data_IF_822579168785
#
_entry.id   IF_822579168785
#
_cell.length_a   1.000
_cell.length_b   1.000
_cell.length_c   1.000
_cell.angle_alpha   90.00
_cell.angle_beta   90.00
_cell.angle_gamma   90.00
#
_symmetry.space_group_name_H-M   'P 1'
#
loop_
_entity.id
_entity.type
_entity.pdbx_description
1 polymer ?
#
# COMPACT_ATOMS: atom_id res chain seq x y z
N UNK A 1 38.36 -15.01 -4.00
CA UNK A 1 37.50 -14.80 -3.01
C UNK A 1 36.80 -15.21 -1.69
N UNK A 2 38.25 -16.06 -0.68
CA UNK A 2 38.33 -15.92 0.53
C UNK A 2 39.10 -14.78 1.94
N UNK A 3 39.53 -14.29 1.06
CA UNK A 3 40.09 -13.01 1.38
C UNK A 3 39.09 -11.93 1.54
N UNK A 4 38.18 -11.53 0.95
CA UNK A 4 36.96 -10.14 0.88
C UNK A 4 36.05 -11.06 2.37
N UNK A 5 35.59 -12.07 2.46
CA UNK A 5 34.64 -12.31 3.36
C UNK A 5 35.44 -12.57 4.93
N UNK A 6 36.56 -12.17 5.26
CA UNK A 6 37.39 -12.58 6.33
C UNK A 6 37.13 -10.57 6.99
N UNK A 7 37.31 -9.75 5.91
CA UNK A 7 37.46 -8.47 6.41
C UNK A 7 35.67 -7.87 6.85
N UNK A 8 34.92 -8.77 6.32
CA UNK A 8 32.97 -8.26 6.68
C UNK A 8 32.99 -8.98 8.50
N UNK A 9 33.74 -9.71 8.63
CA UNK A 9 33.45 -10.54 10.00
C UNK A 9 34.68 -10.10 11.13
N UNK A 10 35.56 -8.89 10.92
CA UNK A 10 36.44 -7.91 11.73
C UNK A 10 35.90 -6.44 12.04
N UNK A 11 34.79 -6.28 11.46
CA UNK A 11 34.30 -4.95 12.21
C UNK A 11 32.92 -5.46 12.99
N UNK A 12 33.30 -6.60 13.47
CA UNK A 12 31.75 -6.95 14.00
C UNK A 12 32.22 -7.27 15.84
N UNK A 13 33.80 -7.16 15.95
CA UNK A 13 34.92 -7.39 17.03
C UNK A 13 35.50 -6.28 17.83
N UNK A 14 34.85 -4.68 17.75
CA UNK A 14 35.17 -4.27 18.32
C UNK A 14 34.10 -2.67 19.02
N UNK A 15 33.62 -3.55 19.35
CA UNK A 15 32.52 -2.60 21.13
C UNK A 15 31.54 -3.99 21.70
N UNK A 16 33.12 -4.52 22.59
CA UNK A 16 32.49 -5.05 23.42
C UNK A 16 32.69 -4.74 24.66
N UNK A 17 31.88 -4.06 25.77
CA UNK A 17 31.82 -3.59 26.71
C UNK A 17 31.57 -4.58 27.69
N UNK A 18 31.51 -5.34 28.78
CA UNK A 18 31.25 -5.95 29.69
C UNK A 18 30.24 -5.40 30.24
N UNK A 19 29.51 -5.05 30.43
CA UNK A 19 28.36 -4.98 31.19
C UNK A 19 28.10 -6.27 32.57
N UNK A 20 28.85 -6.01 33.94
CA UNK A 20 28.57 -6.96 34.67
C UNK A 20 26.85 -6.68 35.47
N UNK A 21 26.31 -8.11 35.12
CA UNK A 21 25.06 -8.17 35.45
C UNK A 21 25.40 -8.52 36.87
N UNK A 22 24.78 -7.94 38.01
CA UNK A 22 24.09 -8.47 39.15
C UNK A 22 23.26 -9.21 39.23
N UNK A 23 23.10 -10.26 39.22
CA UNK A 23 21.37 -11.50 39.48
C UNK A 23 21.19 -10.00 40.49
N UNK A 24 19.75 -9.77 40.36
CA UNK A 24 18.95 -9.47 41.59
C UNK A 24 17.09 -9.77 40.80
N UNK A 25 16.96 -11.01 40.67
CA UNK A 25 15.66 -10.98 39.93
C UNK A 25 14.31 -10.91 41.01
N UNK A 26 14.06 -10.04 41.34
CA UNK A 26 12.47 -9.38 41.99
C UNK A 26 11.44 -9.15 40.59
N UNK A 27 10.38 -10.05 41.30
CA UNK A 27 9.55 -9.52 40.19
C UNK A 27 9.11 -7.85 40.50
N UNK A 28 9.16 -7.37 39.39
CA UNK A 28 8.88 -6.10 39.00
C UNK A 28 7.50 -5.85 38.50
N UNK A 29 6.76 -5.65 39.34
CA UNK A 29 4.89 -5.48 39.34
C UNK A 29 5.36 -3.94 38.96
N UNK A 30 4.51 -3.83 37.57
CA UNK A 30 5.16 -2.25 36.97
C UNK A 30 4.27 -1.26 38.00
N UNK A 31 3.47 -1.51 38.92
CA UNK A 31 2.75 -0.48 39.46
C UNK A 31 3.26 0.05 40.82
N UNK A 32 4.22 -0.28 41.49
CA UNK A 32 4.84 0.14 42.94
C UNK A 32 5.86 0.71 42.85
N UNK A 33 6.91 1.03 41.52
CA UNK A 33 7.77 1.38 41.81
C UNK A 33 7.72 3.04 41.10
N UNK A 34 6.74 3.01 40.70
CA UNK A 34 6.53 4.71 39.80
C UNK A 34 5.91 5.73 40.91
N UNK A 35 5.08 4.93 41.65
CA UNK A 35 4.43 5.51 43.15
C UNK A 35 5.45 5.82 44.31
N UNK A 36 6.66 5.12 44.49
CA UNK A 36 7.92 5.61 44.99
C UNK A 36 8.86 7.02 44.97
N UNK A 37 8.87 7.07 43.50
CA UNK A 37 9.72 8.36 42.70
C UNK A 37 8.72 9.69 43.24
N UNK A 38 7.43 9.45 43.40
CA UNK A 38 6.40 10.58 42.90
C UNK A 38 5.73 10.20 43.96
N UNK A 39 5.37 10.64 45.45
CA UNK A 39 4.67 10.64 46.64
C UNK A 39 3.17 10.86 46.06
N UNK A 40 2.23 10.52 46.94
CA UNK A 40 0.82 10.71 46.75
C UNK A 40 0.58 12.05 46.72
N UNK A 41 1.13 12.60 47.57
CA UNK A 41 0.82 14.13 47.43
C UNK A 41 1.08 15.04 45.83
N UNK A 42 2.68 14.52 45.61
CA UNK A 42 2.71 15.14 44.23
C UNK A 42 1.63 14.64 43.42
N UNK A 43 1.10 13.29 43.59
CA UNK A 43 0.22 13.39 42.32
C UNK A 43 -1.02 13.51 42.59
N UNK A 44 -1.67 14.40 43.59
CA UNK A 44 -2.53 14.98 44.20
C UNK A 44 -2.16 16.26 43.35
N UNK A 45 -1.39 16.83 43.90
CA UNK A 45 -0.95 18.22 42.67
C UNK A 45 -1.11 18.20 41.36
N UNK A 46 -0.37 17.22 41.03
CA UNK A 46 -0.71 17.07 39.29
C UNK A 46 -1.97 16.76 39.06
N UNK A 47 -2.45 15.80 39.42
CA UNK A 47 -4.51 15.84 38.96
C UNK A 47 -5.24 16.84 39.51
N UNK A 48 -4.30 17.71 40.18
CA UNK A 48 -4.95 19.52 40.53
C UNK A 48 -5.13 20.87 39.95
N UNK A 49 -3.84 20.22 38.91
CA UNK A 49 -3.43 20.95 37.57
C UNK A 49 -2.23 22.03 38.06
N UNK A 50 -1.96 21.84 39.48
CA UNK A 50 -0.94 22.48 39.98
C UNK A 50 0.58 22.64 38.78
N UNK A 51 0.63 23.79 38.21
CA UNK A 51 2.26 24.25 37.71
C UNK A 51 3.52 24.10 38.02
N UNK A 52 4.37 23.76 37.58
CA UNK A 52 5.85 23.42 37.83
C UNK A 52 6.84 24.64 37.82
N UNK A 53 7.88 24.82 38.15
CA UNK A 53 8.91 25.43 37.60
C UNK A 53 9.63 24.83 36.50
N UNK A 54 9.57 25.35 35.13
CA UNK A 54 10.95 24.81 34.00
C UNK A 54 11.44 25.83 33.81
N UNK A 55 12.92 25.52 33.12
CA UNK A 55 13.45 26.34 32.57
C UNK A 55 13.37 26.36 31.13
N UNK A 56 12.84 25.24 30.45
CA UNK A 56 12.52 24.96 29.39
C UNK A 56 11.51 26.05 28.16
N UNK A 57 11.95 26.28 27.28
CA UNK A 57 10.70 26.93 26.73
C UNK A 57 10.11 26.48 25.52
N UNK A 58 10.08 25.17 25.65
CA UNK A 58 9.41 24.32 24.65
C UNK A 58 7.89 24.04 25.12
N UNK A 59 6.82 24.19 23.52
CA UNK A 59 5.67 23.76 23.74
C UNK A 59 5.15 22.98 24.64
N UNK A 60 4.05 23.19 25.73
CA UNK A 60 3.44 22.03 26.52
C UNK A 60 4.85 21.65 28.15
N UNK A 61 5.52 22.56 27.96
CA UNK A 61 6.76 22.29 29.51
C UNK A 61 6.43 22.73 30.76
N UNK A 62 5.22 22.99 30.62
CA UNK A 62 4.13 23.13 32.19
C UNK A 62 3.17 22.05 32.27
N UNK A 63 3.24 21.14 31.20
CA UNK A 63 2.16 19.77 31.17
C UNK A 63 2.63 18.41 32.10
N UNK A 64 2.80 18.23 33.11
CA UNK A 64 3.10 16.99 33.61
C UNK A 64 2.19 16.17 33.27
N UNK A 65 0.71 15.91 32.85
CA UNK A 65 -0.17 14.74 32.20
C UNK A 65 -0.70 14.99 31.27
N UNK A 66 -0.25 14.22 30.30
CA UNK A 66 -1.06 14.29 28.94
C UNK A 66 -2.17 13.61 28.69
N UNK A 67 -3.68 13.98 28.98
CA UNK A 67 -4.84 13.34 29.20
C UNK A 67 -5.35 12.94 27.71
N UNK A 68 -4.91 13.94 26.49
CA UNK A 68 -5.27 13.43 25.13
C UNK A 68 -4.39 11.89 24.91
N UNK A 69 -3.38 12.14 25.31
CA UNK A 69 -2.18 10.97 24.95
C UNK A 69 -2.96 9.04 24.96
N UNK A 70 -3.72 9.48 26.26
CA UNK A 70 -4.09 7.85 26.88
C UNK A 70 -5.38 7.73 25.46
N UNK A 71 -5.90 8.95 25.52
CA UNK A 71 -7.06 8.24 24.27
C UNK A 71 -6.88 7.86 22.32
N UNK A 72 -5.20 8.97 22.40
CA UNK A 72 -4.09 8.12 21.17
C UNK A 72 -4.12 7.16 21.17
N UNK A 73 -3.54 6.20 22.15
CA UNK A 73 -2.67 5.23 22.70
C UNK A 73 -4.04 4.26 22.88
N UNK A 74 -5.33 4.48 22.95
CA UNK A 74 -5.93 3.42 22.91
C UNK A 74 -6.65 3.57 21.65
N UNK A 75 -6.93 4.46 20.17
CA UNK A 75 -7.28 4.53 19.82
C UNK A 75 -6.13 3.58 18.94
N UNK A 76 -5.00 3.92 18.34
CA UNK A 76 -3.90 3.12 17.84
C UNK A 76 -3.53 1.81 18.10
N UNK A 77 -3.65 1.35 19.51
CA UNK A 77 -3.14 -0.04 20.01
C UNK A 77 -4.60 -0.77 19.99
N UNK A 78 -5.90 -0.13 20.48
CA UNK A 78 -6.91 -1.11 20.19
C UNK A 78 -7.73 -1.48 19.26
N UNK A 79 -7.85 -0.32 18.52
CA UNK A 79 -8.37 -0.11 17.27
C UNK A 79 -7.71 -0.09 15.78
N UNK A 80 -6.86 0.41 15.63
CA UNK A 80 -6.33 0.78 14.47
C UNK A 80 -6.09 0.02 14.33
N UNK A 81 -4.68 -0.62 15.10
CA UNK A 81 -4.03 -1.72 14.75
C UNK A 81 -4.07 -3.14 14.50
N UNK A 82 -5.30 -3.31 15.33
CA UNK A 82 -6.28 -4.76 15.31
C UNK A 82 -7.46 -4.51 13.54
N UNK A 83 -7.39 -3.60 12.93
CA UNK A 83 -8.04 -2.78 12.15
C UNK A 83 -7.48 -2.49 11.00
N UNK A 84 -6.07 -2.55 11.10
CA UNK A 84 -4.93 -2.58 9.78
C UNK A 84 -4.86 -4.12 9.43
N UNK A 85 -4.51 -4.95 10.78
CA UNK A 85 -4.15 -5.97 10.61
C UNK A 85 -4.83 -7.43 9.83
N UNK A 86 -6.52 -6.90 10.31
CA UNK A 86 -7.47 -7.38 9.47
C UNK A 86 -7.67 -6.97 7.76
N UNK A 87 -7.40 -5.72 7.72
CA UNK A 87 -7.57 -5.12 6.51
C UNK A 87 -6.40 -5.95 5.32
N UNK A 88 -5.42 -6.05 5.95
CA UNK A 88 -4.86 -6.37 5.33
C UNK A 88 -4.43 -7.66 4.78
N UNK A 89 -4.56 -8.27 6.42
CA UNK A 89 -4.89 -9.58 5.72
C UNK A 89 -5.98 -10.14 4.72
N UNK A 90 -7.13 -9.50 4.99
CA UNK A 90 -8.23 -9.54 4.35
C UNK A 90 -8.59 -8.93 3.13
N UNK A 91 -7.38 -7.93 2.82
CA UNK A 91 -7.41 -7.25 1.33
C UNK A 91 -6.34 -8.68 0.45
N UNK A 92 -5.52 -9.26 0.97
CA UNK A 92 -4.78 -10.48 0.57
C UNK A 92 -5.25 -12.17 0.44
N UNK A 93 -6.46 -11.91 1.28
CA UNK A 93 -7.48 -12.66 1.13
C UNK A 93 -8.36 -13.19 0.01
N UNK A 94 -8.62 -11.72 0.05
CA UNK A 94 -9.89 -11.27 -0.93
C UNK A 94 -9.36 -11.26 -2.60
N UNK A 95 -7.89 -10.94 -2.81
CA UNK A 95 -7.38 -10.91 -3.88
C UNK A 95 -7.09 -12.64 -4.71
N UNK A 96 -6.35 -13.02 -3.42
CA UNK A 96 -6.39 -14.61 -3.22
C UNK A 96 -7.58 -15.50 -4.18
N UNK A 97 -9.06 -15.12 -3.53
CA UNK A 97 -10.71 -15.56 -3.83
C UNK A 97 -11.08 -15.07 -4.96
N UNK A 98 -10.50 -13.53 -5.26
CA UNK A 98 -10.81 -13.02 -6.80
C UNK A 98 -9.68 -14.26 -7.85
N UNK A 99 -8.12 -14.43 -7.67
CA UNK A 99 -7.94 -15.62 -8.50
C UNK A 99 -8.48 -16.38 -8.77
N UNK A 100 -9.10 -17.50 -7.67
CA UNK A 100 -9.44 -18.97 -7.36
C UNK A 100 -10.89 -18.88 -8.30
N UNK A 101 -11.65 -17.77 -7.72
CA UNK A 101 -12.85 -17.77 -8.17
C UNK A 101 -13.60 -17.25 -9.60
N UNK A 102 -13.02 -16.19 -9.70
CA UNK A 102 -13.15 -15.04 -11.08
C UNK A 102 -11.88 -16.09 -12.01
N UNK A 103 -10.61 -15.33 -11.42
CA UNK A 103 -9.31 -16.29 -12.18
C UNK A 103 -8.66 -14.89 -13.49
N UNK A 104 -8.07 -14.57 -14.40
CA UNK A 104 -7.48 -13.47 -14.41
C UNK A 104 -8.50 -13.07 -15.89
N UNK A 105 -8.45 -12.07 -16.41
CA UNK A 105 -8.55 -11.75 -17.50
C UNK A 105 -7.78 -11.92 -18.90
N UNK A 106 -8.00 -13.03 -19.73
CA UNK A 106 -6.80 -13.57 -20.57
C UNK A 106 -6.90 -12.83 -21.95
N UNK A 107 -6.42 -12.59 -23.25
CA UNK A 107 -7.08 -12.35 -23.94
C UNK A 107 -8.03 -13.16 -24.99
N UNK A 108 -8.65 -12.52 -26.02
CA UNK A 108 -9.91 -13.22 -26.21
C UNK A 108 -9.31 -13.76 -28.01
N UNK A 109 -7.94 -13.20 -28.30
CA UNK A 109 -7.19 -13.64 -29.07
C UNK A 109 -5.90 -14.08 -29.11
N UNK A 110 -5.87 -14.88 -30.05
CA UNK A 110 -3.89 -15.54 -29.54
C UNK A 110 -3.23 -13.90 -30.15
N UNK A 111 -1.96 -14.26 -29.72
CA UNK A 111 -1.23 -12.89 -29.44
C UNK A 111 -0.59 -13.16 -30.87
N UNK A 112 -0.20 -11.52 -31.14
CA UNK A 112 0.37 -11.11 -32.82
C UNK A 112 2.01 -11.62 -32.68
N UNK A 113 2.39 -10.87 -31.56
CA UNK A 113 3.94 -11.16 -31.44
C UNK A 113 4.40 -9.75 -32.39
N UNK A 114 3.52 -8.68 -32.74
CA UNK A 114 4.09 -7.57 -32.89
C UNK A 114 3.89 -6.71 -31.35
N UNK A 115 4.65 -6.17 -31.51
CA UNK A 115 5.02 -5.23 -30.17
C UNK A 115 4.58 -3.52 -30.37
N UNK A 116 4.57 -3.33 -29.62
CA UNK A 116 3.59 -1.62 -29.42
C UNK A 116 4.25 -1.07 -27.91
N UNK A 117 5.16 0.09 -28.32
CA UNK A 117 6.21 0.76 -26.71
C UNK A 117 4.85 1.32 -26.26
N UNK A 118 4.67 0.87 -24.84
CA UNK A 118 3.88 1.56 -24.24
C UNK A 118 4.79 2.29 -23.12
N UNK A 119 5.78 2.29 -22.74
CA UNK A 119 6.70 2.73 -21.80
C UNK A 119 7.82 3.09 -22.17
N UNK A 120 8.10 3.88 -21.62
CA UNK A 120 9.85 4.00 -21.97
C UNK A 120 10.75 4.14 -20.80
N UNK A 121 11.76 3.83 -20.95
CA UNK A 121 12.94 3.69 -20.18
C UNK A 121 12.85 4.91 -18.86
N UNK A 122 12.85 5.96 -18.78
CA UNK A 122 12.60 6.57 -17.79
C UNK A 122 11.04 6.53 -16.91
N UNK A 123 9.73 6.50 -17.74
CA UNK A 123 8.48 5.84 -17.12
C UNK A 123 8.86 4.72 -16.04
N UNK A 124 9.61 3.21 -16.75
CA UNK A 124 9.42 2.46 -16.15
C UNK A 124 10.73 2.32 -14.46
N UNK A 125 11.81 3.29 -14.66
CA UNK A 125 12.64 3.48 -13.96
C UNK A 125 11.83 4.01 -13.06
N UNK A 126 11.14 5.09 -13.20
CA UNK A 126 9.98 5.75 -12.02
C UNK A 126 9.27 5.08 -11.72
N UNK A 127 8.46 3.89 -12.01
CA UNK A 127 7.51 3.31 -11.49
C UNK A 127 8.66 2.13 -10.38
N UNK A 128 9.57 1.36 -11.06
CA UNK A 128 10.34 0.35 -10.21
C UNK A 128 11.06 1.26 -8.85
N UNK A 129 11.73 2.33 -9.27
CA UNK A 129 12.21 3.49 -8.13
C UNK A 129 11.04 3.32 -7.05
N UNK A 130 9.86 3.95 -7.37
CA UNK A 130 8.68 4.02 -6.30
C UNK A 130 8.33 2.95 -5.97
N UNK A 131 7.98 1.42 -6.39
CA UNK A 131 7.44 0.74 -6.22
C UNK A 131 8.97 -0.19 -5.11
N UNK A 132 9.80 0.05 -5.22
CA UNK A 132 10.41 -0.73 -3.67
C UNK A 132 10.64 0.28 -2.93
N UNK A 133 10.94 1.84 -2.97
CA UNK A 133 10.68 2.43 -1.91
C UNK A 133 9.70 2.43 -1.32
N UNK A 134 8.26 2.66 -1.86
CA UNK A 134 6.66 1.96 -1.22
C UNK A 134 7.44 0.75 -0.11
N UNK A 135 7.55 -0.16 -1.09
CA UNK A 135 7.63 -1.91 -0.38
C UNK A 135 8.50 -1.63 0.71
N UNK A 136 9.63 -0.91 0.95
CA UNK A 136 10.79 -0.88 2.13
C UNK A 136 10.20 -0.20 3.08
N UNK A 137 9.47 0.83 2.42
CA UNK A 137 8.54 1.33 3.57
C UNK A 137 7.36 1.08 4.22
N UNK A 138 6.56 0.35 3.20
CA UNK A 138 5.56 -0.73 4.04
C UNK A 138 6.01 -1.43 4.97
N UNK A 139 7.03 -2.12 4.52
CA UNK A 139 7.95 -3.19 5.36
C UNK A 139 8.37 -2.60 6.86
N UNK A 140 9.24 -1.56 6.57
CA UNK A 140 9.89 -0.99 7.64
C UNK A 140 8.87 -0.27 9.15
N UNK A 141 7.69 -0.08 8.25
CA UNK A 141 6.15 0.51 9.08
C UNK A 141 5.51 -0.54 9.80
N UNK A 142 5.18 -1.47 8.55
CA UNK A 142 5.00 -2.51 9.83
C UNK A 142 5.87 -3.26 10.58
N UNK A 143 7.40 -3.11 10.43
CA UNK A 143 8.11 -3.53 11.73
C UNK A 143 7.86 -3.16 12.70
N UNK A 144 7.67 -1.65 12.89
CA UNK A 144 7.15 -0.45 13.96
C UNK A 144 6.35 -0.21 14.30
N UNK A 145 5.02 -1.06 14.13
CA UNK A 145 3.83 -1.26 14.44
C UNK A 145 3.97 -2.85 14.63
N UNK A 146 4.00 -3.68 13.72
CA UNK A 146 3.21 -5.04 14.45
C UNK A 146 4.92 -6.15 14.90
N UNK A 147 6.16 -5.49 14.80
CA UNK A 147 7.22 -6.06 14.78
C UNK A 147 7.51 -7.01 16.29
N UNK A 148 6.86 -6.09 17.40
CA UNK A 148 6.94 -6.64 18.87
C UNK A 148 6.28 -8.05 19.03
N UNK A 149 4.79 -7.96 17.89
CA UNK A 149 4.04 -8.73 18.08
C UNK A 149 4.19 -10.08 17.34
N UNK A 150 5.06 -10.30 16.25
CA UNK A 150 5.45 -11.28 15.41
C UNK A 150 6.77 -11.44 15.24
N UNK A 151 7.85 -10.58 15.36
CA UNK A 151 9.31 -11.15 15.40
C UNK A 151 10.06 -10.94 16.75
N UNK A 152 9.75 -10.02 17.63
CA UNK A 152 10.09 -10.25 19.09
C UNK A 152 10.31 -11.32 19.89
N UNK A 153 8.98 -12.46 19.51
CA UNK A 153 8.78 -13.72 20.19
C UNK A 153 10.35 -14.66 19.84
N UNK A 154 10.80 -14.09 17.92
CA UNK A 154 11.54 -15.05 17.70
C UNK A 154 13.22 -14.70 17.60
N UNK A 155 13.28 -13.62 18.35
CA UNK A 155 14.65 -12.81 18.09
C UNK A 155 15.02 -12.56 19.48
N UNK A 156 16.31 -12.83 19.51
CA UNK A 156 17.09 -12.30 21.03
C UNK A 156 16.55 -11.19 21.38
N UNK A 157 16.83 -10.39 22.37
CA UNK A 157 17.00 -9.17 23.55
C UNK A 157 18.13 -8.37 22.79
N UNK A 158 18.91 -8.69 22.71
CA UNK A 158 20.17 -8.41 21.99
C UNK A 158 20.35 -7.67 21.44
N UNK A 159 19.43 -8.69 20.24
CA UNK A 159 19.19 -8.23 18.84
C UNK A 159 18.03 -7.03 18.60
N UNK A 160 17.50 -7.03 19.40
CA UNK A 160 15.72 -6.23 19.18
C UNK A 160 15.84 -4.94 18.93
N UNK A 161 16.54 -4.53 19.67
CA UNK A 161 16.65 -2.66 19.61
C UNK A 161 17.38 -2.33 18.12
N UNK A 162 18.82 -3.02 18.03
CA UNK A 162 19.07 -2.63 16.56
C UNK A 162 18.33 -3.04 15.55
N UNK A 163 17.26 -4.18 15.35
CA UNK A 163 16.10 -3.78 14.63
C UNK A 163 15.33 -3.04 14.46
N UNK A 164 14.60 -2.71 15.86
CA UNK A 164 13.61 -1.28 15.42
C UNK A 164 14.53 -0.17 14.63
N UNK A 165 15.68 0.08 15.70
CA UNK A 165 16.49 1.30 15.32
C UNK A 165 16.99 1.20 13.83
N UNK A 166 17.00 0.08 13.18
CA UNK A 166 17.19 0.24 11.45
C UNK A 166 16.02 -0.03 10.93
N UNK A 167 15.06 -0.58 11.31
CA UNK A 167 13.91 0.07 10.60
C UNK A 167 13.40 1.20 10.84
N UNK A 168 13.19 2.10 12.04
CA UNK A 168 12.96 3.33 12.42
C UNK A 168 13.80 4.08 11.21
N UNK A 169 14.83 4.19 11.39
CA UNK A 169 15.70 5.03 10.79
C UNK A 169 16.15 4.92 9.49
N UNK A 170 15.95 3.69 8.88
CA UNK A 170 15.38 3.34 7.59
C UNK A 170 14.39 4.09 7.15
N UNK A 171 12.95 3.62 7.93
CA UNK A 171 11.95 4.49 7.46
C UNK A 171 11.69 6.19 7.30
N UNK A 172 12.04 6.82 8.31
CA UNK A 172 12.36 8.40 8.31
C UNK A 172 13.59 8.44 7.30
N UNK A 173 14.47 8.24 6.70
CA UNK A 173 15.13 8.41 5.62
C UNK A 173 14.86 8.24 4.30
N UNK A 174 14.00 7.49 4.26
CA UNK A 174 13.19 6.78 2.78
C UNK A 174 12.05 7.61 2.43
N UNK A 175 11.39 7.79 3.94
CA UNK A 175 10.29 8.53 3.81
C UNK A 175 10.14 9.64 2.63
N UNK A 176 10.98 10.88 3.03
CA UNK A 176 11.12 11.78 2.36
C UNK A 176 11.93 11.66 0.65
N UNK A 177 12.64 10.46 0.07
CA UNK A 177 12.69 10.14 -1.02
C UNK A 177 11.62 9.95 -1.65
N UNK A 178 10.43 8.91 -0.99
CA UNK A 178 9.23 8.65 -1.25
C UNK A 178 8.20 9.44 -2.13
N UNK A 179 8.48 10.72 -0.93
CA UNK A 179 8.03 11.88 -1.33
C UNK A 179 8.20 13.11 -2.56
N UNK A 180 9.33 12.52 -2.95
CA UNK A 180 10.07 13.19 -4.04
C UNK A 180 9.69 11.97 -5.19
N UNK A 181 9.86 11.18 -5.09
CA UNK A 181 9.27 10.38 -6.39
C UNK A 181 7.86 10.39 -6.43
N UNK A 182 7.56 10.69 -5.85
CA UNK A 182 5.49 10.62 -5.46
C UNK A 182 5.25 12.06 -6.21
N UNK A 183 6.03 13.03 -6.21
CA UNK A 183 6.01 14.23 -6.92
C UNK A 183 6.05 14.01 -8.41
N UNK A 184 7.07 13.92 -8.53
CA UNK A 184 8.02 12.95 -9.71
C UNK A 184 6.48 11.86 -10.75
N UNK A 185 5.90 11.47 -10.04
CA UNK A 185 4.87 10.39 -10.63
C UNK A 185 3.87 11.16 -10.85
N UNK A 186 3.32 11.90 -10.03
CA UNK A 186 2.34 13.16 -10.11
C UNK A 186 2.10 14.04 -11.75
N UNK A 187 3.78 14.59 -11.73
CA UNK A 187 3.37 15.62 -12.60
C UNK A 187 3.68 14.30 -14.11
N UNK A 188 4.27 13.69 -14.11
CA UNK A 188 4.75 13.09 -15.37
C UNK A 188 3.16 12.46 -15.51
N UNK A 189 2.05 11.60 -14.98
CA UNK A 189 1.23 10.79 -15.32
C UNK A 189 0.12 11.51 -14.93
N UNK A 190 -0.24 12.78 -14.80
CA UNK A 190 -1.34 13.16 -14.19
C UNK A 190 -2.38 13.12 -15.29
N UNK A 191 -1.55 13.51 -16.65
CA UNK A 191 -2.79 14.06 -17.61
C UNK A 191 -3.45 12.52 -18.35
N UNK A 192 -2.51 11.54 -18.10
CA UNK A 192 -2.74 10.12 -18.90
C UNK A 192 -3.96 9.01 -17.67
N UNK A 193 -4.19 10.07 -16.28
CA UNK A 193 -5.02 9.70 -15.38
C UNK A 193 -5.97 9.99 -14.98
N UNK A 194 -5.99 11.64 -16.02
CA UNK A 194 -7.74 12.36 -15.95
C UNK A 194 -8.82 11.43 -15.97
N UNK A 195 -10.05 11.32 -15.64
CA UNK A 195 -11.32 10.71 -15.56
C UNK A 195 -11.58 11.05 -16.82
N UNK A 196 -12.74 10.39 -17.85
CA UNK A 196 -13.48 10.87 -18.74
C UNK A 196 -14.53 9.87 -19.06
N UNK A 197 -15.71 10.18 -19.83
CA UNK A 197 -16.90 9.56 -19.88
C UNK A 197 -16.29 8.34 -20.59
N UNK A 198 -15.58 7.11 -21.37
CA UNK A 198 -14.81 6.12 -20.89
C UNK A 198 -14.87 5.15 -19.63
N UNK A 199 -14.46 5.73 -19.52
CA UNK A 199 -14.13 5.18 -18.06
C UNK A 199 -15.59 4.99 -17.39
N UNK A 200 -16.51 6.07 -17.02
CA UNK A 200 -17.64 5.49 -16.53
C UNK A 200 -18.34 4.21 -17.14
N UNK A 201 -18.17 4.56 -18.32
CA UNK A 201 -18.51 2.85 -19.14
C UNK A 201 -17.71 1.96 -18.44
N UNK A 202 -16.64 1.56 -18.48
CA UNK A 202 -15.54 0.93 -18.09
C UNK A 202 -15.88 0.64 -16.78
N UNK A 203 -16.54 1.33 -15.61
CA UNK A 203 -16.79 1.15 -14.36
C UNK A 203 -18.06 -0.03 -14.40
N UNK A 204 -18.98 0.94 -15.01
CA UNK A 204 -20.00 0.03 -15.25
C UNK A 204 -20.17 -1.60 -15.74
N UNK A 205 -19.19 -1.76 -16.36
CA UNK A 205 -18.66 -2.81 -17.08
C UNK A 205 -17.94 -3.31 -16.20
N UNK A 206 -17.49 -2.85 -14.91
CA UNK A 206 -16.72 -3.57 -13.95
C UNK A 206 -15.63 -3.91 -14.55
N UNK A 207 -15.06 -3.07 -15.55
CA UNK A 207 -13.45 -3.70 -16.38
C UNK A 207 -13.78 -4.80 -17.30
N UNK A 208 -14.74 -5.50 -17.22
CA UNK A 208 -14.95 -6.75 -17.99
C UNK A 208 -14.53 -7.98 -17.09
N UNK A 209 -14.24 -7.69 -16.00
CA UNK A 209 -14.01 -8.68 -14.87
C UNK A 209 -14.76 -9.92 -14.24
N UNK A 210 -15.67 -9.20 -14.04
CA UNK A 210 -16.71 -9.65 -13.22
C UNK A 210 -17.96 -9.62 -13.92
N UNK A 211 -19.22 -10.69 -13.47
CA UNK A 211 -20.52 -10.47 -13.48
C UNK A 211 -20.86 -10.97 -15.08
N UNK A 212 -21.92 -10.32 -15.80
CA UNK A 212 -22.54 -10.12 -16.65
C UNK A 212 -21.56 -9.85 -17.80
N UNK A 213 -20.93 -9.10 -18.07
CA UNK A 213 -19.69 -8.48 -18.57
C UNK A 213 -18.16 -9.05 -17.94
N UNK A 214 -17.97 -9.90 -17.72
CA UNK A 214 -16.56 -11.23 -17.46
C UNK A 214 -16.12 -11.87 -19.12
N UNK A 215 -14.93 -11.18 -19.55
CA UNK A 215 -14.47 -11.13 -20.66
C UNK A 215 -14.75 -10.52 -22.12
N UNK A 216 -15.52 -9.47 -21.43
CA UNK A 216 -15.61 -8.14 -22.39
C UNK A 216 -14.37 -7.50 -21.81
N UNK A 217 -13.58 -6.55 -22.68
CA UNK A 217 -12.85 -5.69 -23.19
C UNK A 217 -13.21 -4.24 -22.93
N UNK A 218 -14.13 -3.61 -22.41
CA UNK A 218 -14.39 -2.23 -22.14
C UNK A 218 -13.56 -1.31 -22.48
N UNK A 219 -13.78 -0.71 -23.44
CA UNK A 219 -13.02 0.58 -23.90
C UNK A 219 -12.48 1.20 -23.43
N UNK A 220 -10.60 1.98 -23.65
CA UNK A 220 -10.18 2.11 -22.82
C UNK A 220 -8.92 3.37 -23.59
N UNK A 221 -8.67 4.56 -22.99
CA UNK A 221 -7.67 5.14 -23.80
C UNK A 221 -6.22 4.36 -22.83
N UNK A 222 -4.89 5.35 -23.08
CA UNK A 222 -3.73 5.00 -22.10
C UNK A 222 -4.05 4.23 -20.93
N UNK A 223 -4.87 4.95 -20.24
CA UNK A 223 -4.97 3.92 -18.78
C UNK A 223 -6.73 4.10 -18.66
N UNK A 224 -7.16 2.85 -17.90
CA UNK A 224 -8.30 2.44 -18.06
C UNK A 224 -9.07 3.04 -16.78
N UNK A 225 -10.29 3.36 -16.31
CA UNK A 225 -10.84 3.62 -15.08
C UNK A 225 -10.06 3.21 -14.14
N UNK A 226 -9.94 1.44 -14.17
CA UNK A 226 -8.93 1.13 -12.96
C UNK A 226 -7.74 1.57 -12.74
N UNK A 227 -6.65 1.49 -13.85
CA UNK A 227 -5.56 2.34 -13.10
C UNK A 227 -5.36 3.71 -12.85
N UNK A 228 -7.11 4.62 -13.29
CA UNK A 228 -6.58 5.71 -13.26
C UNK A 228 -7.37 5.76 -11.74
N UNK A 229 -8.23 4.87 -11.14
CA UNK A 229 -8.73 5.09 -9.83
C UNK A 229 -7.22 4.66 -8.71
N UNK A 230 -7.10 3.61 -9.14
CA UNK A 230 -5.53 3.19 -8.51
C UNK A 230 -4.32 4.17 -8.75
N UNK A 231 -4.19 5.16 -9.14
CA UNK A 231 -2.91 6.11 -9.81
C UNK A 231 -3.36 7.19 -8.50
N UNK A 232 -4.95 7.72 -8.37
CA UNK A 232 -5.38 8.79 -7.71
C UNK A 232 -5.35 8.18 -6.01
N UNK A 233 -5.65 6.57 -5.82
CA UNK A 233 -5.67 6.28 -4.45
C UNK A 233 -3.98 6.66 -4.20
N UNK A 234 -3.41 6.14 -4.67
CA UNK A 234 -2.02 5.98 -4.15
C UNK A 234 -1.37 7.22 -4.42
N UNK A 235 -1.42 8.42 -5.12
CA UNK A 235 -1.24 9.91 -4.94
C UNK A 235 -1.89 10.62 -4.23
N UNK A 236 -2.73 10.22 -4.20
CA UNK A 236 -3.62 11.08 -2.59
C UNK A 236 -3.06 10.38 -1.24
N UNK A 237 -3.63 9.24 -1.32
CA UNK A 237 -3.07 8.35 0.35
C UNK A 237 -1.60 8.82 0.40
N UNK A 238 -0.62 8.17 -0.43
CA UNK A 238 1.06 8.75 -0.90
C UNK A 238 1.06 9.72 0.06
N UNK A 239 0.65 11.15 -0.35
CA UNK A 239 0.95 12.58 0.04
C UNK A 239 0.50 12.70 1.33
N UNK A 240 -0.92 12.19 1.63
CA UNK A 240 -0.84 12.19 2.80
C UNK A 240 -0.59 11.81 3.89
N UNK A 241 0.16 10.30 3.61
CA UNK A 241 1.26 9.56 4.52
C UNK A 241 2.64 10.48 4.68
N UNK A 242 3.43 10.96 3.17
CA UNK A 242 4.53 11.57 3.45
C UNK A 242 4.63 13.09 3.68
N UNK A 243 3.44 13.68 4.21
CA UNK A 243 3.20 14.73 4.69
C UNK A 243 3.06 14.63 5.97
N UNK A 244 2.49 14.04 6.82
CA UNK A 244 1.97 13.62 8.09
C UNK A 244 3.17 12.78 8.21
N UNK A 245 4.28 11.51 8.06
CA UNK A 245 5.82 11.57 8.32
C UNK A 245 6.64 12.57 8.32
N UNK A 246 6.31 13.26 7.31
CA UNK A 246 7.51 14.85 7.61
C UNK A 246 7.27 15.55 9.22
N UNK A 247 6.17 15.70 9.20
CA UNK A 247 5.55 16.25 10.14
C UNK A 247 6.24 15.43 11.14
N UNK A 248 6.38 14.15 11.67
CA UNK A 248 6.20 13.24 12.49
C UNK A 248 8.25 13.18 13.04
N UNK A 249 8.72 13.12 11.46
CA UNK A 249 10.27 13.18 11.67
C UNK A 249 10.79 14.38 11.96
N UNK A 250 10.26 15.86 11.81
CA UNK A 250 10.61 17.13 12.10
C UNK A 250 10.02 17.89 13.07
N UNK A 251 9.75 17.43 14.41
CA UNK A 251 8.96 17.84 15.18
C UNK A 251 9.75 19.07 16.12
N UNK A 252 10.33 20.19 14.94
CA UNK A 252 10.93 21.33 15.36
C UNK A 252 10.34 22.86 14.50
N UNK A 253 9.23 22.61 14.29
CA UNK A 253 8.17 23.66 14.31
C UNK A 253 7.55 24.17 15.53
N UNK A 254 7.52 24.17 16.33
CA UNK A 254 6.41 24.37 17.43
C UNK A 254 4.93 23.22 17.61
N UNK A 255 5.61 22.25 17.01
CA UNK A 255 4.14 21.38 17.07
C UNK A 255 4.14 20.95 18.30
N UNK A 256 2.86 20.46 19.00
CA UNK A 256 2.76 19.93 19.57
C UNK A 256 2.80 18.06 20.43
N UNK A 257 2.34 17.86 21.41
CA UNK A 257 2.16 16.60 21.30
C UNK A 257 0.64 16.12 20.77
N UNK A 258 -0.61 16.54 21.26
CA UNK A 258 -1.63 16.63 19.86
C UNK A 258 -1.01 16.86 18.30
N UNK A 259 -0.53 17.40 18.04
CA UNK A 259 0.19 17.75 16.64
C UNK A 259 0.85 16.52 16.16
N UNK A 260 1.87 15.79 16.55
CA UNK A 260 2.04 14.44 16.66
C UNK A 260 1.39 13.08 16.63
N UNK A 261 0.42 13.32 17.57
CA UNK A 261 -0.45 12.20 17.95
C UNK A 261 -1.68 12.30 16.83
N UNK A 262 -2.24 13.36 16.26
CA UNK A 262 -3.02 13.72 14.99
C UNK A 262 -2.27 12.80 13.85
N UNK A 263 -1.06 13.24 14.03
CA UNK A 263 -0.09 12.99 12.57
C UNK A 263 0.26 11.34 12.56
N UNK A 264 0.52 11.31 13.83
CA UNK A 264 0.63 9.79 13.41
C UNK A 264 -0.81 8.76 13.26
N UNK A 265 -1.70 8.96 13.55
CA UNK A 265 -3.01 8.21 13.58
C UNK A 265 -3.43 8.39 11.80
N UNK A 266 -3.63 9.79 11.33
CA UNK A 266 -3.09 9.76 10.15
C UNK A 266 -2.41 9.31 8.83
N UNK A 267 -1.34 9.32 9.35
CA UNK A 267 -0.28 8.62 8.75
C UNK A 267 -0.47 6.95 8.91
N UNK A 268 -0.76 6.28 9.92
CA UNK A 268 -1.37 4.73 9.64
C UNK A 268 -2.56 4.60 9.19
N UNK A 269 -3.30 5.47 9.61
CA UNK A 269 -4.50 4.70 8.41
C UNK A 269 -4.35 5.55 6.71
N UNK A 270 -3.87 6.26 6.37
CA UNK A 270 -3.47 6.61 5.11
C UNK A 270 -2.21 5.66 4.47
N UNK A 271 -1.23 5.17 5.18
CA UNK A 271 -0.47 4.04 5.19
C UNK A 271 -0.93 2.96 5.05
N UNK A 272 -2.00 2.72 5.70
CA UNK A 272 -3.12 1.26 5.40
C UNK A 272 -3.52 1.26 4.29
N UNK A 273 -4.07 2.58 3.89
CA UNK A 273 -5.09 2.41 2.50
C UNK A 273 -4.61 1.88 1.67
N UNK A 274 -2.60 2.74 1.54
CA UNK A 274 -2.09 2.12 0.28
C UNK A 274 -1.54 1.24 0.78
N UNK A 275 -1.30 -0.10 1.46
CA UNK A 275 -0.41 -0.97 1.45
C UNK A 275 -1.78 -1.83 0.56
N UNK A 276 -2.94 -1.56 1.53
CA UNK A 276 -4.08 -2.18 0.97
C UNK A 276 -4.38 -2.22 -0.72
N UNK A 277 -4.29 -0.93 -1.30
CA UNK A 277 -4.70 -0.86 -2.74
C UNK A 277 -3.26 -1.01 -3.63
N UNK A 278 -2.20 -1.10 -2.67
CA UNK A 278 -0.81 -1.73 -3.45
C UNK A 278 -0.74 -3.29 -4.23
N UNK A 279 -1.80 -4.26 -2.71
CA UNK A 279 -1.64 -5.24 -3.25
C UNK A 279 -2.88 -5.73 -4.09
N UNK A 280 -3.38 -4.56 -4.43
CA UNK A 280 -4.81 -4.79 -5.21
C UNK A 280 -4.00 -4.57 -7.07
N UNK A 281 -3.38 -3.45 -6.34
CA UNK A 281 -2.30 -3.12 -7.79
C UNK A 281 -1.26 -4.36 -8.41
N UNK A 282 -0.47 -4.89 -6.88
CA UNK A 282 0.41 -5.75 -7.47
C UNK A 282 -0.30 -7.15 -8.10
N UNK A 283 -1.39 -7.57 -7.58
CA UNK A 283 -2.57 -8.37 -8.15
C UNK A 283 -3.17 -8.61 -9.41
N UNK A 284 -3.13 -7.28 -9.72
CA UNK A 284 -3.84 -7.04 -11.54
C UNK A 284 -2.54 -7.35 -12.39
N UNK A 285 -1.59 -6.13 -11.64
CA UNK A 285 -0.64 -6.50 -12.62
C UNK A 285 0.39 -7.21 -12.47
N UNK A 286 0.66 -8.73 -11.98
CA UNK A 286 0.88 -10.03 -12.07
C UNK A 286 0.22 -10.99 -12.24
N UNK A 287 -0.89 -10.88 -12.31
CA UNK A 287 -1.58 -12.06 -12.18
C UNK A 287 -3.36 -11.81 -12.61
N UNK A 288 -4.26 -10.72 -12.39
CA UNK A 288 -5.20 -10.22 -12.67
C UNK A 288 -5.37 -10.12 -13.90
N UNK A 289 -4.37 -9.44 -15.31
CA UNK A 289 -4.53 -9.26 -16.44
C UNK A 289 -3.59 -9.98 -17.38
N UNK A 290 -3.90 -10.58 -18.39
CA UNK A 290 -2.69 -11.22 -19.35
C UNK A 290 -1.95 -10.12 -19.72
N UNK A 291 -0.61 -10.69 -20.11
CA UNK A 291 0.18 -9.37 -20.96
C UNK A 291 0.27 -8.14 -19.68
N UNK A 292 -0.15 -7.46 -18.88
CA UNK A 292 0.03 -6.31 -18.26
C UNK A 292 1.54 -6.12 -17.31
N UNK A 293 2.17 -7.06 -16.93
CA UNK A 293 3.60 -7.23 -16.89
C UNK A 293 4.53 -7.16 -17.70
N UNK A 294 4.54 -7.05 -19.05
CA UNK A 294 5.03 -7.00 -20.33
C UNK A 294 5.73 -5.16 -20.23
N UNK A 295 4.82 -4.89 -20.09
CA UNK A 295 4.76 -3.63 -20.32
C UNK A 295 5.55 -2.43 -18.93
N UNK A 296 5.26 -3.08 -18.03
CA UNK A 296 6.69 -2.28 -16.94
C UNK A 296 7.64 -3.00 -16.98
N UNK A 297 7.97 -4.13 -17.39
CA UNK A 297 9.46 -4.98 -17.62
C UNK A 297 10.32 -4.17 -18.46
N UNK A 298 9.31 -4.75 -19.57
CA UNK A 298 9.98 -4.25 -21.44
C UNK A 298 9.88 -3.20 -22.20
N UNK A 299 8.69 -2.15 -21.24
CA UNK A 299 8.42 -1.62 -21.89
C UNK A 299 6.99 -1.92 -23.34
N UNK A 300 7.01 -3.02 -23.12
CA UNK A 300 6.36 -3.41 -24.38
C UNK A 300 5.08 -4.14 -24.29
N UNK A 301 4.61 -4.04 -24.91
CA UNK A 301 2.87 -4.68 -25.13
C UNK A 301 2.41 -5.39 -26.46
N UNK A 302 1.97 -6.15 -26.51
CA UNK A 302 1.51 -7.37 -27.64
C UNK A 302 0.68 -6.45 -28.21
N UNK A 303 0.20 -6.08 -29.47
CA UNK A 303 -0.69 -5.39 -30.84
C UNK A 303 -2.23 -6.02 -29.88
N UNK A 304 -2.23 -6.92 -30.06
CA UNK A 304 -3.89 -7.93 -29.30
C UNK A 304 -4.19 -7.57 -28.12
N UNK A 305 -3.16 -7.14 -26.94
CA UNK A 305 -3.35 -6.39 -26.10
C UNK A 305 -3.99 -5.31 -25.95
N UNK A 306 -2.94 -4.52 -27.03
CA UNK A 306 -3.84 -3.24 -26.72
C UNK A 306 -4.59 -2.84 -27.69
N UNK A 307 -5.22 -3.59 -28.87
CA UNK A 307 -6.49 -3.73 -29.00
C UNK A 307 -7.55 -4.36 -28.01
N UNK A 308 -6.95 -5.11 -27.47
CA UNK A 308 -8.52 -5.73 -26.53
C UNK A 308 -8.38 -4.48 -25.11
N UNK A 309 -7.57 -4.27 -24.85
CA UNK A 309 -7.76 -3.52 -23.57
C UNK A 309 -7.43 -1.95 -23.41
N UNK A 310 -7.10 -1.43 -24.76
CA UNK A 310 -6.90 0.23 -24.51
C UNK A 310 -6.60 0.44 -26.56
N UNK A 311 -7.70 -0.15 -26.90
CA UNK A 311 -8.62 0.63 -28.26
C UNK A 311 -7.98 1.71 -28.81
N UNK A 312 -8.54 2.42 -28.13
CA UNK A 312 -8.65 3.62 -28.18
C UNK A 312 -7.01 4.56 -28.21
N UNK A 313 -6.05 4.20 -27.32
CA UNK A 313 -4.59 4.57 -27.35
C UNK A 313 -4.22 3.76 -28.58
N UNK A 314 -4.69 2.53 -28.82
CA UNK A 314 -3.87 1.81 -29.70
C UNK A 314 -4.36 2.68 -31.31
N UNK A 315 -5.55 3.26 -31.22
CA UNK A 315 -5.89 3.87 -32.63
C UNK A 315 -5.03 4.93 -32.70
N UNK A 316 -5.05 5.82 -31.40
CA UNK A 316 -4.17 7.00 -31.46
C UNK A 316 -2.58 6.84 -31.65
N UNK A 317 -1.75 5.77 -31.44
CA UNK A 317 -0.91 5.32 -31.64
C UNK A 317 -0.57 4.97 -33.19
N UNK A 318 -1.39 4.30 -33.78
CA UNK A 318 -0.85 3.67 -34.83
C UNK A 318 -2.49 4.17 -35.99
N UNK A 319 -2.48 5.10 -35.83
CA UNK A 319 -3.87 5.16 -36.77
C UNK A 319 -4.75 4.18 -37.12
N UNK A 320 -4.98 3.32 -36.69
CA UNK A 320 -5.61 2.14 -37.77
C UNK A 320 -6.99 2.02 -36.90
N UNK A 321 -8.23 2.15 -37.17
CA UNK A 321 -9.30 1.70 -36.30
C UNK A 321 -9.42 0.09 -35.66
N UNK A 322 -9.65 -0.10 -34.36
CA UNK A 322 -10.21 -1.22 -34.29
C UNK A 322 -11.55 -1.69 -34.64
N UNK A 323 -11.73 -2.51 -35.56
CA UNK A 323 -13.09 -3.12 -35.61
C UNK A 323 -13.65 -3.86 -34.75
N UNK A 324 -14.21 -2.90 -33.54
CA UNK A 324 -15.81 -3.40 -33.07
C UNK A 324 -16.50 -4.29 -33.89
N UNK A 325 -16.48 -4.96 -33.95
CA UNK A 325 -17.40 -5.53 -33.88
C UNK A 325 -18.49 -5.61 -32.79
N UNK A 326 -20.02 -5.42 -33.38
CA UNK A 326 -21.30 -5.03 -32.73
C UNK A 326 -21.01 -6.11 -31.62
N UNK A 327 -20.71 -6.24 -30.70
CA UNK A 327 -21.06 -6.99 -29.31
C UNK A 327 -22.49 -6.97 -29.22
N UNK A 328 -23.14 -8.03 -29.59
CA UNK A 328 -24.32 -8.67 -29.15
C UNK A 328 -25.44 -7.45 -28.69
N UNK A 329 -25.69 -6.63 -29.69
CA UNK A 329 -27.12 -6.13 -29.39
C UNK A 329 -28.28 -6.99 -29.26
N UNK A 330 -28.23 -6.94 -27.97
CA UNK A 330 -29.83 -8.02 -27.45
C UNK A 330 -30.52 -8.70 -28.45
N UNK A 331 -29.95 -10.11 -28.85
CA UNK A 331 -31.34 -10.19 -30.16
C UNK A 331 -32.25 -10.54 -29.12
N UNK A 332 -33.57 -10.76 -29.61
CA UNK A 332 -34.35 -11.58 -28.91
C UNK A 332 -34.45 -13.13 -29.08
N UNK A 333 -33.79 -13.83 -28.67
CA UNK A 333 -33.75 -15.56 -28.42
C UNK A 333 -34.91 -15.52 -29.75
N UNK A 334 -35.07 -16.10 -30.46
CA UNK A 334 -36.13 -16.73 -31.80
C UNK A 334 -36.47 -18.33 -30.89
N UNK A 335 -38.20 -17.60 -30.83
CA UNK A 335 -39.21 -18.54 -30.14
C UNK A 335 -38.96 -19.87 -31.00
N UNK A 336 -38.07 -20.71 -29.87
CA UNK A 336 -38.28 -22.30 -30.70
C UNK A 336 -39.62 -22.87 -29.97
N UNK A 337 -40.67 -22.62 -31.06
CA UNK A 337 -42.00 -23.45 -31.19
C UNK A 337 -41.13 -25.14 -31.54
N UNK A 338 -41.40 -26.24 -30.42
CA UNK A 338 -41.34 -27.19 -30.58
C UNK A 338 -41.85 -27.99 -31.71
N UNK A 339 -41.19 -28.45 -32.40
CA UNK A 339 -41.94 -29.43 -34.24
C UNK A 339 -42.24 -30.66 -33.60
N UNK A 340 -43.66 -30.11 -33.41
CA UNK A 340 -44.61 -31.75 -33.32
C UNK A 340 -44.49 -32.46 -34.31
N UNK A 341 -43.46 -33.11 -34.42
CA UNK A 341 -43.24 -34.44 -35.77
C UNK A 341 -44.55 -35.13 -35.82
N UNK A 342 -45.44 -35.95 -36.93
CA UNK A 342 -46.18 -36.24 -36.95
C UNK A 342 -45.67 -37.68 -37.11
N UNK A 343 -45.84 -39.00 -36.41
CA UNK A 343 -45.96 -40.12 -36.63
C UNK A 343 -46.37 -40.56 -37.99
N UNK A 344 -45.92 -41.47 -39.07
CA UNK A 344 -46.51 -41.87 -40.72
C UNK A 344 -47.39 -43.17 -39.60
N UNK A 345 -48.32 -43.27 -39.78
CA UNK A 345 -49.34 -44.31 -39.62
C UNK A 345 -48.61 -45.36 -40.99
N UNK A 346 -48.68 -46.49 -40.74
CA UNK A 346 -48.52 -47.38 -41.64
C UNK A 346 -49.86 -48.07 -41.73
N UNK A 347 -50.09 -47.67 -43.51
CA UNK A 347 -51.09 -49.12 -44.12
C UNK A 347 -50.84 -48.98 -45.32
#
# INVERSE_FOLDING_TARGET
MLKTLLAMLMVIATCWVPASVADDAESVKPSKEMVQLVGADVWRQIRAGEEGYTTSQSPEHGVLINTPGETWFILKEKWMSPAAAVAIFGSIALVIMAYVFVGPLMLSKPRTGKKLKRWSRWDRALHWSMAFTFLTLALSGLMLVYGKHFLKPYVPEALWGGIVMLAKQYHNYIGPLFFILLIFVLLKWWRKSLFNKTDVSWFMKLGGMVGKHKGTHPSAGFSNGGEKAIYWLLIVFGAIAAVSGLILDFPIFGQTRSDMEVSNLVHMLSALILICGFVFHIYIGLFGMEGALEGMVTGEVDETWAKEHHDLWYEEVTGEKVSHSPEHEDKPTPDHKPNIGGAPLND
#
